data_IF_580538373698
#
_entry.id   IF_580538373698
#
_cell.length_a   1.000
_cell.length_b   1.000
_cell.length_c   1.000
_cell.angle_alpha   90.00
_cell.angle_beta   90.00
_cell.angle_gamma   90.00
#
_symmetry.space_group_name_H-M   'P 1'
#
loop_
_entity.id
_entity.type
_entity.pdbx_description
1 polymer ?
#
# COMPACT_ATOMS: atom_id res chain seq x y z
N UNK A 1 -1.09 -8.75 36.13
CA UNK A 1 -1.31 -7.39 35.73
C UNK A 1 -2.60 -6.97 35.36
N UNK A 2 -2.99 -5.79 36.13
CA UNK A 2 -4.62 -5.47 35.92
C UNK A 2 -5.07 -4.68 34.78
N UNK A 3 -6.01 -5.06 33.83
CA UNK A 3 -6.06 -4.52 32.69
C UNK A 3 -7.51 -3.63 32.88
N UNK A 4 -7.31 -2.56 32.62
CA UNK A 4 -8.55 -1.63 32.73
C UNK A 4 -9.15 -1.23 31.51
N UNK A 5 -10.18 -1.83 31.03
CA UNK A 5 -10.73 -1.29 29.33
C UNK A 5 -10.99 0.10 29.20
N UNK A 6 -10.24 0.91 28.66
CA UNK A 6 -10.88 2.10 27.94
C UNK A 6 -11.05 2.06 26.42
N UNK A 7 -12.31 2.88 26.94
CA UNK A 7 -12.77 3.36 25.41
C UNK A 7 -11.81 4.19 24.95
N UNK A 8 -11.96 4.29 22.68
CA UNK A 8 -11.38 4.84 22.54
C UNK A 8 -11.54 6.38 22.30
N UNK A 9 -12.80 6.58 22.96
CA UNK A 9 -13.14 7.95 23.42
C UNK A 9 -12.24 8.62 24.13
N UNK A 10 -12.39 7.95 25.37
CA UNK A 10 -10.86 8.41 26.49
C UNK A 10 -9.56 8.27 26.25
N UNK A 11 -9.02 7.25 25.48
CA UNK A 11 -7.99 7.35 24.85
C UNK A 11 -7.48 8.50 24.05
N UNK A 12 -8.66 9.03 22.74
CA UNK A 12 -8.45 10.11 22.51
C UNK A 12 -8.50 11.65 23.09
N UNK A 13 -9.13 11.76 24.38
CA UNK A 13 -9.20 12.76 25.34
C UNK A 13 -7.89 12.69 26.15
N UNK A 14 -7.05 11.74 26.63
CA UNK A 14 -6.18 11.66 26.86
C UNK A 14 -5.07 12.07 26.30
N UNK A 15 -5.08 11.13 24.58
CA UNK A 15 -3.78 12.18 23.81
C UNK A 15 -4.19 13.63 23.30
N UNK A 16 -5.24 14.20 23.60
CA UNK A 16 -5.47 15.75 23.52
C UNK A 16 -4.98 16.11 25.07
N UNK A 17 -4.54 16.15 25.74
CA UNK A 17 -4.13 16.64 27.25
C UNK A 17 -2.83 16.54 27.32
N UNK A 18 -1.85 15.73 26.20
CA UNK A 18 -0.54 15.50 26.27
C UNK A 18 -0.19 16.64 25.75
N UNK A 19 1.40 17.09 26.12
CA UNK A 19 1.97 17.89 25.50
C UNK A 19 2.37 18.02 24.16
N UNK A 20 2.45 19.13 23.55
CA UNK A 20 2.48 19.21 21.61
C UNK A 20 3.34 17.96 21.18
N UNK A 21 4.88 18.13 21.72
CA UNK A 21 6.03 17.52 21.88
C UNK A 21 5.24 15.64 21.53
N UNK A 22 4.59 15.34 22.72
CA UNK A 22 3.99 14.08 22.90
C UNK A 22 2.95 13.61 22.13
N UNK A 23 2.12 14.92 21.69
CA UNK A 23 1.02 14.52 20.67
C UNK A 23 1.70 14.16 19.42
N UNK A 24 2.85 15.26 19.12
CA UNK A 24 3.61 14.63 17.70
C UNK A 24 4.40 13.30 17.53
N UNK A 25 4.51 12.44 18.55
CA UNK A 25 5.18 11.42 18.65
C UNK A 25 4.12 10.29 18.46
N UNK A 26 3.41 10.68 18.90
CA UNK A 26 1.74 9.74 19.29
C UNK A 26 0.92 9.41 17.64
N UNK A 27 1.32 10.70 17.22
CA UNK A 27 0.85 10.97 15.71
C UNK A 27 1.87 10.24 14.55
N UNK A 28 3.16 10.55 14.97
CA UNK A 28 4.47 9.98 14.18
C UNK A 28 4.23 8.10 14.06
N UNK A 29 4.24 7.31 15.44
CA UNK A 29 3.94 6.15 15.28
C UNK A 29 2.13 5.53 14.81
N UNK A 30 1.29 6.53 15.01
CA UNK A 30 0.16 6.29 14.19
C UNK A 30 0.19 5.92 12.59
N UNK A 31 0.76 7.43 12.10
CA UNK A 31 1.07 7.40 10.51
C UNK A 31 2.09 6.68 10.20
N UNK A 32 3.30 5.75 10.87
CA UNK A 32 4.25 4.71 10.66
C UNK A 32 3.65 3.52 10.63
N UNK A 33 2.74 3.02 11.48
CA UNK A 33 1.77 2.31 10.99
C UNK A 33 0.50 2.11 9.88
N UNK A 34 0.21 3.13 9.35
CA UNK A 34 -0.66 3.14 8.84
C UNK A 34 0.11 3.23 7.37
N UNK A 35 0.69 3.67 7.20
CA UNK A 35 2.58 3.29 5.99
C UNK A 35 2.93 2.52 5.39
N UNK A 36 3.03 1.34 6.56
CA UNK A 36 3.37 0.40 6.76
C UNK A 36 2.22 -0.56 6.13
N UNK A 37 0.89 -0.60 6.33
CA UNK A 37 -0.40 -0.84 6.35
C UNK A 37 -0.79 -1.00 4.92
N UNK A 38 -0.12 0.11 4.52
CA UNK A 38 -0.40 0.58 2.88
C UNK A 38 0.29 0.06 1.97
N UNK A 39 1.50 -0.31 2.66
CA UNK A 39 2.57 -0.77 2.00
C UNK A 39 2.60 -2.14 1.81
N UNK A 40 2.27 -2.72 2.59
CA UNK A 40 1.95 -4.21 2.47
C UNK A 40 0.67 -4.66 1.62
N UNK A 41 0.10 -3.78 1.75
CA UNK A 41 -1.88 -3.68 0.95
C UNK A 41 -1.40 -3.52 -0.32
N UNK A 42 -0.10 -2.66 -0.66
CA UNK A 42 0.09 -2.46 -2.23
C UNK A 42 1.23 -3.43 -2.71
N UNK A 43 2.41 -4.21 -2.01
CA UNK A 43 2.72 -5.71 -2.09
C UNK A 43 1.95 -6.64 -2.65
N UNK A 44 1.16 -7.09 -1.85
CA UNK A 44 -0.46 -7.34 -1.65
C UNK A 44 -0.53 -7.70 -2.97
N UNK A 45 -1.29 -6.36 -3.70
CA UNK A 45 -1.82 -6.27 -5.00
C UNK A 45 -0.60 -6.69 -5.94
N UNK A 46 0.31 -5.88 -6.06
CA UNK A 46 1.68 -6.60 -6.82
C UNK A 46 1.71 -7.78 -7.36
N UNK A 47 1.74 -8.52 -6.08
CA UNK A 47 1.91 -9.99 -6.42
C UNK A 47 0.29 -10.85 -6.47
N UNK A 48 -0.62 -10.53 -6.50
CA UNK A 48 -1.72 -10.74 -6.99
C UNK A 48 -2.41 -10.40 -8.07
N UNK A 49 -1.32 -9.88 -8.85
CA UNK A 49 -1.46 -9.18 -10.42
C UNK A 49 -1.01 -10.69 -11.26
N UNK A 50 -1.34 -10.93 -11.85
CA UNK A 50 -0.93 -12.12 -13.03
C UNK A 50 0.11 -11.88 -13.89
N UNK A 51 1.37 -12.49 -13.42
CA UNK A 51 2.77 -12.06 -14.42
C UNK A 51 1.84 -11.78 -15.76
N UNK A 52 2.31 -10.59 -16.38
CA UNK A 52 2.00 -10.48 -17.56
C UNK A 52 2.58 -11.13 -18.45
N UNK A 53 1.37 -11.92 -18.96
CA UNK A 53 2.10 -13.10 -19.78
C UNK A 53 3.30 -12.65 -20.81
N UNK A 54 4.40 -13.12 -20.25
CA UNK A 54 5.12 -13.31 -21.15
C UNK A 54 5.38 -13.39 -22.83
N UNK A 55 5.61 -11.76 -23.51
CA UNK A 55 5.07 -11.85 -24.75
C UNK A 55 6.42 -12.48 -25.41
N UNK A 56 5.69 -13.67 -26.51
CA UNK A 56 6.53 -14.10 -26.85
C UNK A 56 7.31 -13.84 -28.29
N UNK A 57 8.51 -14.18 -28.57
CA UNK A 57 9.18 -14.13 -30.02
C UNK A 57 7.71 -14.51 -30.96
N UNK A 58 7.28 -15.35 -31.09
CA UNK A 58 6.37 -15.54 -31.64
C UNK A 58 5.11 -14.36 -31.96
N UNK A 59 4.90 -13.93 -30.72
CA UNK A 59 3.68 -12.68 -30.57
C UNK A 59 4.21 -11.38 -31.42
N UNK A 60 5.66 -11.35 -31.11
CA UNK A 60 6.47 -10.21 -31.73
C UNK A 60 5.92 -10.18 -33.18
N UNK A 61 6.82 -11.29 -33.68
CA UNK A 61 7.12 -11.46 -35.25
C UNK A 61 5.67 -11.19 -35.96
N UNK A 62 4.62 -11.37 -35.09
CA UNK A 62 3.64 -12.00 -35.80
C UNK A 62 2.75 -10.32 -35.95
N UNK A 63 2.91 -9.36 -35.05
CA UNK A 63 2.65 -7.84 -34.72
C UNK A 63 3.65 -7.46 -36.08
N UNK A 64 4.91 -7.95 -36.26
CA UNK A 64 5.41 -7.11 -36.74
C UNK A 64 5.30 -7.03 -38.53
N UNK A 65 4.86 -8.61 -38.71
CA UNK A 65 4.42 -8.99 -39.67
C UNK A 65 2.58 -8.31 -40.62
N UNK A 66 1.86 -8.19 -39.32
CA UNK A 66 0.61 -7.84 -39.50
C UNK A 66 1.13 -5.89 -40.04
N UNK A 67 1.95 -5.50 -38.83
CA UNK A 67 2.00 -3.83 -39.39
C UNK A 67 2.63 -3.87 -40.75
N UNK A 68 4.11 -4.73 -40.98
CA UNK A 68 3.89 -4.67 -42.08
C UNK A 68 3.26 -4.84 -43.46
N UNK A 69 2.10 -5.80 -43.37
CA UNK A 69 1.15 -6.09 -44.51
C UNK A 69 -0.21 -4.78 -44.46
N UNK A 70 0.09 -3.79 -43.58
CA UNK A 70 -0.87 -2.76 -43.19
C UNK A 70 -0.38 -1.55 -43.95
N UNK A 71 1.16 -1.22 -43.89
CA UNK A 71 1.71 0.18 -44.55
C UNK A 71 2.71 -0.26 -45.43
N UNK A 72 3.06 -1.25 -45.82
CA UNK A 72 4.11 -2.07 -47.09
C UNK A 72 3.55 -1.79 -48.16
#
# INVERSE_FOLDING_TARGET
>A
MVSIPITLEQLITAVKQLQPDEQAEVAKVLVQVGLRSDLIALIQELYAQTPADDIKDDDIMAEIKAVHQIYG
#
